data_IF_373760066896
#
_entry.id   IF_373760066896
#
_cell.length_a   1.000
_cell.length_b   1.000
_cell.length_c   1.000
_cell.angle_alpha   90.00
_cell.angle_beta   90.00
_cell.angle_gamma   90.00
#
_symmetry.space_group_name_H-M   'P 1'
#
loop_
_entity.id
_entity.type
_entity.pdbx_description
1 polymer ?
#
# COMPACT_ATOMS: atom_id res chain seq x y z
N UNK A 1 -4.33 -14.73 -18.84
CA UNK A 1 -5.51 -15.58 -18.80
C UNK A 1 -5.47 -16.61 -19.70
N UNK A 2 -5.52 -17.46 -19.01
CA UNK A 2 -5.24 -19.13 -19.45
C UNK A 2 -6.62 -19.56 -20.43
N UNK A 3 -7.87 -19.23 -20.10
CA UNK A 3 -8.92 -19.76 -21.34
C UNK A 3 -9.71 -18.17 -21.07
N UNK A 4 -9.53 -17.56 -22.05
CA UNK A 4 -9.91 -16.32 -22.37
C UNK A 4 -11.92 -16.49 -22.60
N UNK A 5 -12.83 -15.58 -22.19
CA UNK A 5 -14.58 -15.44 -22.17
C UNK A 5 -15.01 -14.34 -22.61
N UNK A 6 -16.03 -13.95 -23.18
CA UNK A 6 -16.34 -12.86 -23.59
C UNK A 6 -16.64 -12.15 -21.97
N UNK A 7 -16.66 -12.04 -21.42
CA UNK A 7 -16.82 -11.33 -20.11
C UNK A 7 -15.45 -11.09 -19.27
N UNK A 8 -14.27 -11.53 -19.48
CA UNK A 8 -12.82 -11.15 -19.97
C UNK A 8 -12.69 -9.87 -20.92
N UNK A 9 -13.25 -10.26 -21.97
CA UNK A 9 -13.29 -9.13 -23.24
C UNK A 9 -14.23 -7.99 -22.85
N UNK A 10 -15.08 -7.92 -22.41
CA UNK A 10 -15.95 -6.70 -22.23
C UNK A 10 -14.61 -6.11 -21.08
N UNK A 11 -14.80 -6.49 -19.92
CA UNK A 11 -13.65 -6.26 -19.00
C UNK A 11 -12.61 -5.54 -19.52
N UNK A 12 -11.89 -5.93 -20.81
CA UNK A 12 -10.98 -5.23 -20.97
C UNK A 12 -10.74 -4.28 -22.06
N UNK A 13 -12.20 -4.10 -22.69
CA UNK A 13 -12.85 -2.65 -23.03
C UNK A 13 -13.20 -1.67 -22.49
N UNK A 14 -13.78 -2.17 -20.92
CA UNK A 14 -14.01 -1.11 -19.71
C UNK A 14 -12.56 -0.18 -19.81
N UNK A 15 -11.45 -1.18 -19.41
CA UNK A 15 -10.08 -0.64 -18.91
C UNK A 15 -9.31 0.44 -20.38
N UNK A 16 -9.76 0.21 -22.00
CA UNK A 16 -9.38 0.67 -23.06
C UNK A 16 -9.95 1.56 -23.24
N UNK A 17 -11.23 2.05 -22.40
CA UNK A 17 -12.28 3.03 -22.38
C UNK A 17 -12.18 4.12 -21.31
N UNK A 18 -11.84 3.67 -20.31
CA UNK A 18 -11.22 4.28 -18.90
C UNK A 18 -9.57 5.13 -19.23
N UNK A 19 -9.04 4.20 -19.68
CA UNK A 19 -7.30 5.17 -19.94
C UNK A 19 -7.43 5.98 -21.46
N UNK A 20 -9.09 5.64 -22.74
CA UNK A 20 -9.21 6.92 -23.88
C UNK A 20 -9.86 7.88 -23.00
N UNK A 21 -10.69 8.13 -21.85
CA UNK A 21 -11.07 9.18 -20.70
C UNK A 21 -10.08 9.96 -20.16
N UNK A 22 -9.09 8.90 -19.60
CA UNK A 22 -8.18 9.73 -18.53
C UNK A 22 -6.48 10.08 -19.55
N UNK A 23 -6.38 10.48 -20.33
CA UNK A 23 -5.88 10.51 -21.28
C UNK A 23 -4.77 11.63 -21.04
N UNK A 24 -5.60 12.70 -20.29
CA UNK A 24 -5.03 13.80 -19.94
C UNK A 24 -4.63 14.01 -18.62
N UNK A 25 -5.16 12.75 -17.85
CA UNK A 25 -4.77 13.17 -16.78
C UNK A 25 -3.47 12.52 -16.35
N UNK A 26 -2.77 12.76 -15.08
CA UNK A 26 -1.81 12.75 -14.70
C UNK A 26 -1.23 12.84 -13.46
N UNK A 27 -0.19 12.89 -12.58
CA UNK A 27 0.47 12.88 -11.22
C UNK A 27 1.05 14.21 -11.24
N UNK A 28 0.18 15.46 -10.51
CA UNK A 28 0.90 16.68 -10.70
C UNK A 28 2.63 16.59 -9.59
N UNK A 29 3.88 16.94 -9.78
CA UNK A 29 4.86 16.93 -8.61
C UNK A 29 4.36 18.38 -8.35
N UNK A 30 4.83 19.29 -7.13
CA UNK A 30 4.59 20.14 -7.16
C UNK A 30 6.24 20.39 -6.36
N UNK A 31 6.95 21.79 -6.47
CA UNK A 31 8.06 21.71 -5.78
C UNK A 31 7.18 22.03 -4.04
N UNK A 32 7.75 21.48 -3.48
CA UNK A 32 7.67 21.26 -1.73
C UNK A 32 8.79 21.24 -0.78
N UNK A 33 8.92 22.50 0.27
CA UNK A 33 9.79 22.24 0.94
C UNK A 33 10.11 21.65 2.13
N UNK A 34 9.31 20.77 2.47
CA UNK A 34 8.88 19.65 3.37
C UNK A 34 9.24 18.27 2.25
N UNK A 35 9.86 17.53 2.27
CA UNK A 35 9.97 16.23 1.36
C UNK A 35 9.36 15.09 2.09
N UNK A 36 8.21 15.00 3.04
CA UNK A 36 8.29 13.64 3.70
C UNK A 36 7.70 12.69 3.16
N UNK A 37 8.01 11.52 3.52
CA UNK A 37 7.48 10.35 2.80
C UNK A 37 6.10 10.05 3.91
N UNK A 38 5.21 9.52 3.54
CA UNK A 38 3.81 9.26 4.09
C UNK A 38 3.29 7.59 3.04
N UNK A 39 2.48 7.04 4.02
CA UNK A 39 2.00 6.01 3.36
C UNK A 39 0.97 5.57 3.49
N UNK A 40 0.14 4.78 2.75
CA UNK A 40 -1.35 3.95 3.04
C UNK A 40 -1.19 2.40 2.57
N UNK A 41 -1.98 1.94 3.72
CA UNK A 41 -1.77 0.52 3.58
C UNK A 41 -3.73 0.32 3.84
N UNK A 42 -4.14 -0.64 2.91
CA UNK A 42 -5.24 -1.28 2.92
C UNK A 42 -5.21 -2.84 2.87
N UNK A 43 -6.43 -3.39 3.22
CA UNK A 43 -6.64 -4.85 2.61
C UNK A 43 -8.61 -5.00 2.83
N UNK A 44 -8.44 -5.91 0.98
CA UNK A 44 -9.95 -6.06 1.03
C UNK A 44 -10.30 -7.31 1.33
N UNK A 45 -10.83 -7.92 2.72
CA UNK A 45 -10.81 -9.16 2.89
C UNK A 45 -11.77 -10.09 2.22
N UNK A 46 -11.41 -11.36 1.82
CA UNK A 46 -12.28 -11.89 1.32
C UNK A 46 -13.11 -11.59 0.04
N UNK A 47 -12.44 -10.36 -0.54
CA UNK A 47 -13.50 -9.77 -1.61
C UNK A 47 -13.56 -11.06 -3.10
N UNK A 48 -12.89 -11.34 -3.32
CA UNK A 48 -12.77 -12.30 -4.57
C UNK A 48 -13.44 -13.97 -4.27
N UNK A 49 -15.02 -13.85 -4.85
CA UNK A 49 -15.98 -14.44 -4.81
C UNK A 49 -15.38 -16.05 -4.73
N UNK A 50 -14.45 -16.22 -5.76
CA UNK A 50 -14.25 -17.76 -6.84
C UNK A 50 -13.23 -18.60 -5.38
N UNK A 51 -12.04 -17.75 -5.26
CA UNK A 51 -11.36 -18.41 -3.78
C UNK A 51 -10.78 -17.76 -2.80
N UNK A 52 -12.11 -16.52 -1.82
CA UNK A 52 -12.10 -16.02 -0.96
C UNK A 52 -10.09 -15.01 -0.47
N UNK A 53 -10.01 -14.91 -1.47
CA UNK A 53 -8.20 -14.26 -1.04
C UNK A 53 -8.78 -13.19 -1.38
N UNK A 54 -7.92 -12.44 -0.27
CA UNK A 54 -7.63 -11.03 -0.11
C UNK A 54 -6.88 -10.25 -0.86
N UNK A 55 -7.30 -8.89 -1.23
CA UNK A 55 -6.33 -8.48 -1.79
C UNK A 55 -5.41 -7.14 -1.02
N UNK A 56 -4.10 -7.02 -0.97
CA UNK A 56 -3.44 -6.07 -0.18
C UNK A 56 -3.06 -5.07 -1.15
N UNK A 57 -3.31 -3.80 -0.74
CA UNK A 57 -2.59 -2.62 -1.50
C UNK A 57 -1.92 -1.58 -0.34
N UNK A 58 -1.25 -1.15 -1.17
CA UNK A 58 -0.38 0.35 -0.64
C UNK A 58 0.23 1.26 -1.28
N UNK A 59 -0.37 2.63 -1.01
CA UNK A 59 0.79 3.64 -1.76
C UNK A 59 1.57 4.61 -0.91
N UNK A 60 2.22 5.12 -1.61
CA UNK A 60 3.60 6.34 -0.82
C UNK A 60 3.35 6.83 -1.80
N UNK A 61 3.48 8.40 -0.90
CA UNK A 61 3.65 9.63 -1.13
C UNK A 61 5.09 10.28 -1.00
N UNK A 62 5.16 11.25 -1.87
CA UNK A 62 6.52 12.40 -1.25
C UNK A 62 6.32 13.46 -1.47
N UNK A 63 6.03 14.52 -0.92
CA UNK A 63 4.80 15.53 -1.03
C UNK A 63 3.63 15.51 -1.32
N UNK A 64 3.41 16.22 -2.81
CA UNK A 64 2.41 15.97 -3.32
C UNK A 64 2.30 14.87 -4.47
N UNK A 65 2.96 14.37 -4.32
CA UNK A 65 2.69 13.15 -5.31
C UNK A 65 2.93 11.73 -4.97
N UNK A 66 1.94 10.87 -5.61
CA UNK A 66 2.57 9.10 -5.30
C UNK A 66 3.69 9.06 -5.97
N UNK A 67 4.52 8.17 -5.06
CA UNK A 67 5.85 7.78 -5.81
C UNK A 67 5.93 6.30 -6.06
N UNK A 68 4.78 5.18 -5.26
CA UNK A 68 4.99 3.92 -5.26
C UNK A 68 3.54 3.43 -4.79
N UNK A 69 3.25 2.53 -5.61
CA UNK A 69 2.09 1.78 -5.63
C UNK A 69 1.98 0.12 -5.61
N UNK A 70 1.07 -0.31 -4.77
CA UNK A 70 1.01 -1.87 -4.93
C UNK A 70 -0.71 -2.13 -4.67
N UNK A 71 -1.50 -2.85 -5.63
CA UNK A 71 -2.47 -4.09 -5.41
C UNK A 71 -2.40 -5.43 -5.99
N UNK A 72 -2.19 -5.82 -5.10
CA UNK A 72 -2.05 -7.72 -5.01
C UNK A 72 -2.46 -8.39 -4.63
N UNK A 73 -3.41 -9.49 -5.08
CA UNK A 73 -4.04 -10.41 -4.43
C UNK A 73 -3.05 -11.46 -3.68
N UNK A 74 -3.65 -11.97 -2.76
CA UNK A 74 -2.51 -12.46 -1.35
C UNK A 74 -2.73 -13.78 -1.73
N UNK A 75 -1.47 -14.66 -1.71
CA UNK A 75 -1.48 -15.96 -2.13
C UNK A 75 -2.19 -16.93 -1.46
N UNK A 76 -2.56 -16.47 0.24
CA UNK A 76 -2.97 -18.11 0.84
C UNK A 76 -4.63 -17.04 1.30
N UNK A 77 -5.46 -18.22 1.81
CA UNK A 77 -6.43 -17.42 2.21
C UNK A 77 -6.57 -16.88 3.21
N UNK A 78 -6.86 -15.86 4.42
CA UNK A 78 -6.51 -15.97 5.60
C UNK A 78 -7.96 -15.91 6.44
N UNK A 79 -7.81 -16.55 7.30
CA UNK A 79 -9.58 -17.16 8.51
C UNK A 79 -9.93 -15.85 8.69
N UNK A 80 -8.86 -14.44 9.64
CA UNK A 80 -9.71 -13.29 9.92
C UNK A 80 -9.37 -11.84 8.85
N UNK A 81 -10.19 -11.04 8.94
CA UNK A 81 -9.62 -9.86 8.49
C UNK A 81 -8.41 -9.21 9.01
N UNK A 82 -8.49 -9.44 9.94
CA UNK A 82 -7.19 -9.04 10.91
C UNK A 82 -5.96 -9.40 10.72
N UNK A 83 -5.78 -10.99 9.82
CA UNK A 83 -4.76 -11.27 9.44
C UNK A 83 -4.40 -10.77 7.72
N UNK A 84 -5.81 -10.98 7.36
CA UNK A 84 -5.52 -9.73 6.09
C UNK A 84 -4.32 -8.39 6.04
N UNK A 85 -5.38 -7.88 7.16
CA UNK A 85 -4.52 -6.21 7.22
C UNK A 85 -3.22 -6.37 7.76
N UNK A 86 -2.72 -7.38 8.48
CA UNK A 86 -1.65 -7.55 8.85
C UNK A 86 -0.68 -7.65 7.68
N UNK A 87 -0.91 -8.69 6.67
CA UNK A 87 -0.21 -9.08 5.61
C UNK A 87 -0.38 -7.70 4.88
N UNK A 88 -1.30 -6.51 4.68
CA UNK A 88 -1.14 -6.04 3.73
C UNK A 88 0.15 -5.07 4.17
N UNK A 89 -0.08 -4.53 6.08
CA UNK A 89 0.85 -3.67 6.75
C UNK A 89 2.49 -4.20 6.54
N UNK A 90 2.38 -5.84 6.78
CA UNK A 90 4.12 -5.85 6.76
C UNK A 90 4.38 -5.51 5.76
N UNK A 91 3.73 -5.84 4.22
CA UNK A 91 4.45 -5.59 2.54
C UNK A 91 4.13 -3.80 2.16
N UNK A 92 3.22 -3.22 3.15
CA UNK A 92 3.27 -2.03 2.99
C UNK A 92 4.89 -1.38 4.04
N UNK A 93 5.43 -2.27 5.07
CA UNK A 93 6.09 -1.28 5.71
C UNK A 93 7.50 -2.10 4.94
N UNK A 94 8.06 -2.85 4.43
CA UNK A 94 8.60 -3.40 3.77
C UNK A 94 9.12 -2.07 2.56
N UNK A 95 8.45 -2.18 2.12
CA UNK A 95 8.26 -1.21 0.93
C UNK A 95 9.12 0.29 1.73
N UNK A 96 8.30 0.63 2.73
CA UNK A 96 8.67 1.87 3.17
C UNK A 96 9.75 2.26 3.45
N UNK A 97 10.43 0.78 3.90
CA UNK A 97 12.03 0.79 4.57
C UNK A 97 13.20 0.93 3.16
N UNK A 98 12.44 0.41 2.45
CA UNK A 98 13.21 0.31 0.82
C UNK A 98 13.21 2.05 0.40
N UNK A 99 11.95 2.21 0.46
CA UNK A 99 11.86 3.65 -0.10
C UNK A 99 12.60 4.92 0.81
N UNK A 100 12.91 4.45 2.09
CA UNK A 100 13.58 5.36 3.13
C UNK A 100 15.37 5.33 2.47
N UNK A 101 15.61 4.06 2.52
CA UNK A 101 17.04 3.60 1.76
C UNK A 101 17.11 4.64 0.78
N UNK A 102 16.66 4.43 -0.54
CA UNK A 102 16.75 5.01 -1.06
C UNK A 102 16.65 6.57 -1.01
N UNK A 103 15.76 7.13 -0.58
CA UNK A 103 15.65 8.55 -0.32
C UNK A 103 17.14 8.64 0.24
N UNK A 104 17.57 8.20 1.32
CA UNK A 104 19.11 8.99 1.73
C UNK A 104 20.10 8.31 0.65
N UNK A 105 20.34 7.61 0.03
CA UNK A 105 20.83 7.18 -1.23
C UNK A 105 21.14 8.65 -1.88
N UNK A 106 19.82 9.02 -2.16
CA UNK A 106 19.94 10.48 -3.30
C UNK A 106 20.09 11.78 -2.28
N UNK A 107 20.62 11.43 -1.13
CA UNK A 107 20.40 12.49 -0.01
C UNK A 107 19.31 13.21 0.45
N UNK A 108 18.07 12.65 0.72
CA UNK A 108 16.68 13.20 0.82
C UNK A 108 16.66 12.60 2.07
N UNK A 109 17.23 11.97 3.44
CA UNK A 109 17.19 11.32 4.47
C UNK A 109 16.21 12.22 5.24
N UNK A 110 15.07 11.20 5.21
CA UNK A 110 13.78 10.82 6.33
C UNK A 110 14.21 11.10 7.94
N UNK A 111 14.17 12.38 8.25
CA UNK A 111 14.89 12.75 9.75
C UNK A 111 13.27 11.95 10.30
N UNK A 112 12.38 11.86 10.37
CA UNK A 112 10.90 11.54 11.22
C UNK A 112 10.75 10.44 10.80
N UNK A 113 9.98 9.52 11.61
CA UNK A 113 9.17 7.99 11.02
C UNK A 113 8.65 7.99 10.32
N UNK A 114 8.04 7.54 9.11
CA UNK A 114 7.58 7.52 7.91
C UNK A 114 6.26 7.22 8.72
N UNK A 115 5.01 7.85 8.39
CA UNK A 115 3.46 7.55 8.68
C UNK A 115 3.04 6.70 7.86
N UNK A 116 2.35 4.98 8.42
CA UNK A 116 1.49 4.31 7.04
C UNK A 116 0.21 4.73 7.70
N UNK A 117 -0.92 5.32 6.78
CA UNK A 117 -2.13 4.93 7.69
C UNK A 117 -2.70 4.17 6.95
N UNK A 118 -3.57 2.94 8.26
CA UNK A 118 -4.14 1.89 8.11
C UNK A 118 -5.64 1.98 8.63
N UNK A 119 -6.44 1.51 7.84
CA UNK A 119 -7.97 1.60 8.48
C UNK A 119 -7.77 0.60 9.84
N UNK A 120 -8.31 1.15 10.84
CA UNK A 120 -8.86 0.32 12.14
C UNK A 120 -7.47 0.09 13.20
N UNK A 121 -7.00 0.98 13.30
CA UNK A 121 -5.57 0.92 14.47
C UNK A 121 -6.27 0.30 15.56
N UNK A 122 -7.03 0.42 15.97
CA UNK A 122 -7.89 0.38 17.60
C UNK A 122 -7.01 -1.81 17.26
N UNK A 123 -7.38 -2.12 16.30
CA UNK A 123 -6.63 -3.81 16.20
C UNK A 123 -5.00 -4.09 16.08
N UNK A 124 -4.75 -3.11 15.78
CA UNK A 124 -3.54 -3.36 15.32
C UNK A 124 -2.50 -3.10 16.52
N UNK A 125 -1.80 -3.56 17.56
CA UNK A 125 -1.15 -3.44 18.55
C UNK A 125 0.60 -3.12 17.55
N UNK A 126 1.56 -2.35 18.09
CA UNK A 126 2.25 -1.85 17.69
C UNK A 126 3.15 -3.09 17.99
N UNK A 127 3.38 -3.75 19.02
CA UNK A 127 3.89 -4.75 19.76
C UNK A 127 3.47 -6.36 18.53
N UNK A 128 2.47 -6.03 18.08
CA UNK A 128 2.28 -7.64 17.66
C UNK A 128 3.15 -7.07 16.09
N UNK A 129 2.97 -6.16 15.40
CA UNK A 129 3.79 -5.74 14.11
C UNK A 129 4.56 -5.92 14.98
N UNK A 130 5.62 -5.77 15.92
CA UNK A 130 6.93 -5.80 15.49
C UNK A 130 7.72 -7.40 16.13
N UNK A 131 6.63 -8.01 16.48
CA UNK A 131 6.69 -9.74 16.81
C UNK A 131 6.69 -10.52 15.10
N UNK A 132 6.03 -9.68 14.03
CA UNK A 132 5.84 -10.37 12.95
C UNK A 132 7.19 -9.77 11.90
N UNK A 133 7.81 -8.54 12.62
CA UNK A 133 8.68 -8.22 11.35
C UNK A 133 9.87 -8.61 11.78
N UNK A 134 10.72 -8.67 10.30
CA UNK A 134 12.45 -9.26 10.86
C UNK A 134 13.28 -8.46 11.49
N UNK A 135 12.54 -6.90 11.36
CA UNK A 135 13.48 -5.58 11.73
C UNK A 135 13.43 -5.16 13.62
N UNK A 136 14.58 -5.30 14.15
CA UNK A 136 14.44 -4.77 15.32
C UNK A 136 14.56 -3.29 15.19
N UNK A 137 13.84 -2.38 16.04
CA UNK A 137 13.45 -0.78 15.87
C UNK A 137 12.70 -0.43 14.54
N UNK A 138 11.97 -1.12 14.08
CA UNK A 138 10.84 -0.95 12.91
C UNK A 138 10.01 0.40 13.36
N UNK A 139 10.18 0.66 14.55
CA UNK A 139 8.95 2.05 15.32
C UNK A 139 10.03 3.13 15.70
N UNK A 140 11.31 2.93 15.08
CA UNK A 140 12.04 4.45 14.68
C UNK A 140 12.15 4.77 13.45
N UNK A 141 11.62 4.01 12.42
CA UNK A 141 11.53 4.25 11.26
C UNK A 141 9.97 4.65 10.56
N UNK A 142 9.01 3.77 11.45
CA UNK A 142 7.65 3.83 10.74
C UNK A 142 7.17 3.83 11.86
N UNK A 143 5.41 5.22 11.60
CA UNK A 143 4.84 5.00 12.54
C UNK A 143 3.16 4.74 11.51
N UNK A 144 2.38 3.92 12.55
CA UNK A 144 1.05 3.46 12.36
C UNK A 144 0.19 4.54 12.61
N UNK A 145 -1.06 4.98 11.93
CA UNK A 145 -1.50 6.10 12.37
C UNK A 145 -2.36 5.38 11.80
N UNK A 146 -4.29 6.00 12.47
CA UNK A 146 -5.14 5.47 11.79
C UNK A 146 -5.89 7.04 10.83
N UNK A 147 -6.73 6.20 9.57
CA UNK A 147 -6.78 6.86 8.24
C UNK A 147 -8.16 7.80 9.36
N UNK A 148 -8.06 9.49 9.48
CA UNK A 148 -9.34 9.93 9.79
C UNK A 148 -9.74 10.51 8.58
N UNK A 149 -11.21 10.50 8.61
CA UNK A 149 -11.98 10.80 7.59
C UNK A 149 -12.44 12.03 7.50
#
# INVERSE_FOLDING_TARGET
MAKPCETHWKATKQVLIYLKRTVNYGLLYTDVSDVQLAGYSDSDWSGNLDDRKSTSGYSFNIGSGVISWSSKKQPTVYLSSIEAKYKALTSATCEAIWLRRILEDVGTQQKQATRIQCDNQSQLSCHTIQSIMPYPNILSYITFCERKD
#
